data_IF_939518577051
#
_entry.id   IF_939518577051
#
_cell.length_a   1.000
_cell.length_b   1.000
_cell.length_c   1.000
_cell.angle_alpha   90.00
_cell.angle_beta   90.00
_cell.angle_gamma   90.00
#
_symmetry.space_group_name_H-M   'P 1'
#
loop_
_entity.id
_entity.type
_entity.pdbx_description
1 polymer ?
#
# COMPACT_ATOMS: atom_id res chain seq x y z
N UNK A 1 11.30 -46.18 -54.87
CA UNK A 1 12.31 -46.98 -56.00
C UNK A 1 12.61 -48.60 -56.37
N UNK A 2 12.07 -49.09 -57.08
CA UNK A 2 11.69 -50.09 -56.87
C UNK A 2 12.53 -51.45 -56.66
N UNK A 3 12.38 -52.55 -55.87
CA UNK A 3 12.89 -53.83 -56.00
C UNK A 3 11.85 -55.25 -55.99
N UNK A 4 11.06 -55.54 -57.02
CA UNK A 4 10.72 -56.56 -57.16
C UNK A 4 11.51 -57.71 -56.71
N UNK A 5 11.65 -57.98 -55.67
CA UNK A 5 12.38 -59.33 -55.19
C UNK A 5 11.21 -60.78 -55.88
N UNK A 6 11.08 -61.14 -56.39
CA UNK A 6 10.39 -62.32 -56.72
C UNK A 6 11.08 -63.80 -55.96
N UNK A 7 10.48 -63.95 -54.76
CA UNK A 7 10.74 -64.61 -53.75
C UNK A 7 9.87 -66.01 -54.94
N UNK A 8 10.91 -66.85 -55.24
CA UNK A 8 10.69 -67.86 -55.83
C UNK A 8 10.01 -69.17 -54.64
N UNK A 9 8.43 -68.98 -54.73
CA UNK A 9 8.03 -70.26 -54.14
C UNK A 9 8.77 -71.43 -53.82
N UNK A 10 8.91 -71.95 -52.39
CA UNK A 10 9.68 -73.17 -52.39
C UNK A 10 9.05 -74.37 -52.90
N UNK A 11 9.61 -75.76 -54.16
CA UNK A 11 9.03 -76.33 -54.71
C UNK A 11 8.64 -77.16 -53.34
N UNK A 12 7.38 -77.47 -53.08
CA UNK A 12 6.79 -78.67 -52.05
C UNK A 12 7.04 -79.72 -52.77
N UNK A 13 7.12 -80.41 -51.22
CA UNK A 13 7.61 -82.16 -51.28
C UNK A 13 6.36 -82.92 -52.25
N UNK A 14 5.09 -82.03 -53.02
CA UNK A 14 4.57 -82.40 -53.49
C UNK A 14 4.24 -82.33 -55.04
N UNK A 15 5.36 -81.56 -55.48
CA UNK A 15 6.28 -81.76 -57.27
C UNK A 15 6.48 -82.63 -57.35
N UNK A 16 6.82 -83.74 -56.67
CA UNK A 16 8.17 -85.14 -57.04
C UNK A 16 6.67 -85.82 -57.59
N UNK A 17 6.40 -86.33 -58.83
CA UNK A 17 5.87 -87.39 -59.66
C UNK A 17 6.07 -88.63 -59.19
N UNK A 18 4.87 -89.90 -58.12
CA UNK A 18 5.90 -90.82 -57.46
C UNK A 18 4.87 -91.37 -57.86
N UNK A 19 5.26 -92.63 -58.04
CA UNK A 19 4.15 -94.38 -58.09
C UNK A 19 3.90 -94.56 -56.99
N UNK A 20 3.52 -94.05 -55.76
CA UNK A 20 2.49 -93.94 -54.68
C UNK A 20 2.28 -92.80 -53.81
N UNK A 21 0.70 -92.83 -53.06
CA UNK A 21 0.09 -91.89 -52.70
C UNK A 21 1.11 -91.76 -51.53
N UNK A 22 1.48 -90.10 -51.09
CA UNK A 22 2.73 -89.51 -49.84
C UNK A 22 1.96 -89.65 -48.50
N UNK A 23 0.24 -89.42 -48.93
CA UNK A 23 -0.48 -89.40 -47.77
C UNK A 23 -0.66 -90.71 -46.66
N UNK A 24 0.13 -91.91 -47.25
CA UNK A 24 0.71 -92.71 -46.77
C UNK A 24 1.07 -92.47 -45.06
N UNK A 25 2.09 -92.04 -45.71
CA UNK A 25 3.47 -92.01 -44.77
C UNK A 25 2.92 -91.15 -43.38
N UNK A 26 1.77 -89.78 -43.65
CA UNK A 26 1.80 -88.86 -42.60
C UNK A 26 0.96 -89.94 -41.60
N UNK A 27 0.02 -90.76 -42.13
CA UNK A 27 -1.11 -91.53 -41.34
C UNK A 27 -0.57 -92.06 -40.06
N UNK A 28 -1.19 -92.38 -39.00
CA UNK A 28 -0.53 -92.50 -37.64
C UNK A 28 -0.69 -94.37 -37.61
N UNK A 29 -1.57 -94.35 -38.67
CA UNK A 29 -1.79 -95.93 -38.50
C UNK A 29 -1.04 -96.85 -39.95
N UNK A 30 0.07 -96.06 -40.24
CA UNK A 30 0.71 -96.67 -41.42
C UNK A 30 1.31 -98.17 -41.24
N UNK A 31 1.12 -98.99 -42.10
CA UNK A 31 1.34 -100.23 -42.06
C UNK A 31 1.99 -100.43 -43.51
N UNK A 32 3.49 -100.98 -43.02
CA UNK A 32 4.27 -101.21 -44.26
C UNK A 32 3.84 -102.36 -45.51
N UNK A 33 3.18 -103.70 -44.77
CA UNK A 33 2.49 -104.71 -45.62
C UNK A 33 1.40 -104.66 -46.39
N UNK A 34 0.60 -103.66 -45.96
CA UNK A 34 -0.65 -102.93 -46.70
C UNK A 34 -0.30 -101.89 -47.80
N UNK A 35 0.97 -100.80 -47.30
CA UNK A 35 1.31 -100.29 -48.46
C UNK A 35 2.15 -101.48 -49.79
N UNK A 36 3.09 -101.65 -49.39
CA UNK A 36 3.84 -102.62 -50.34
C UNK A 36 2.44 -103.68 -50.81
N UNK A 37 1.50 -104.07 -50.91
CA UNK A 37 0.19 -104.76 -51.22
C UNK A 37 -0.05 -104.08 -52.00
N UNK A 38 -0.68 -102.60 -51.97
CA UNK A 38 -0.98 -101.62 -53.10
C UNK A 38 -0.68 -101.21 -54.16
N UNK A 39 1.16 -100.62 -53.69
CA UNK A 39 1.66 -100.21 -54.82
C UNK A 39 2.01 -101.33 -55.43
N UNK A 40 2.66 -102.23 -55.54
CA UNK A 40 3.23 -103.80 -56.25
C UNK A 40 2.00 -103.95 -57.43
N UNK A 41 1.00 -103.74 -57.31
CA UNK A 41 -0.21 -103.72 -58.31
C UNK A 41 -0.25 -102.80 -59.11
N UNK A 42 0.78 -101.84 -59.25
CA UNK A 42 0.77 -100.89 -60.19
C UNK A 42 2.08 -100.67 -60.60
N UNK A 43 3.00 -101.19 -59.91
CA UNK A 43 4.89 -100.62 -60.15
C UNK A 43 5.41 -101.79 -59.60
N UNK A 44 6.72 -101.89 -61.11
CA UNK A 44 8.07 -103.03 -60.21
C UNK A 44 8.80 -102.33 -59.14
N UNK A 45 8.82 -103.28 -58.22
CA UNK A 45 10.21 -103.38 -56.99
C UNK A 45 11.15 -102.38 -56.94
N UNK A 46 11.95 -102.48 -58.21
CA UNK A 46 13.11 -101.31 -58.44
C UNK A 46 12.27 -99.96 -59.15
N UNK A 47 11.38 -99.90 -59.65
CA UNK A 47 10.97 -98.19 -59.85
C UNK A 47 9.99 -97.87 -58.50
N UNK A 48 9.54 -98.50 -57.69
CA UNK A 48 9.20 -98.23 -55.56
C UNK A 48 10.48 -97.45 -55.46
N UNK A 49 11.62 -98.33 -55.13
CA UNK A 49 12.67 -98.39 -55.09
C UNK A 49 13.34 -97.12 -54.95
N UNK A 50 13.39 -96.79 -56.12
CA UNK A 50 13.96 -95.53 -56.80
C UNK A 50 12.79 -94.37 -56.78
N UNK A 51 12.06 -94.35 -56.83
CA UNK A 51 10.99 -93.81 -56.38
C UNK A 51 11.41 -93.23 -54.70
N UNK A 52 11.11 -94.13 -54.17
CA UNK A 52 10.86 -93.69 -52.65
C UNK A 52 12.64 -93.24 -52.07
N UNK A 53 13.19 -93.38 -52.91
CA UNK A 53 14.66 -92.83 -52.67
C UNK A 53 14.58 -91.27 -52.85
N UNK A 54 13.82 -91.08 -54.61
CA UNK A 54 13.78 -89.84 -54.92
C UNK A 54 12.77 -89.17 -53.77
N UNK A 55 12.04 -89.66 -52.88
CA UNK A 55 11.12 -89.09 -52.60
C UNK A 55 11.72 -88.76 -50.69
N UNK A 56 12.34 -89.76 -50.55
CA UNK A 56 13.53 -89.30 -49.89
C UNK A 56 14.51 -88.32 -49.78
N UNK A 57 15.09 -88.17 -50.59
CA UNK A 57 15.71 -86.90 -50.91
C UNK A 57 15.24 -85.60 -51.16
N UNK A 58 14.07 -85.36 -51.49
CA UNK A 58 13.07 -84.54 -51.22
C UNK A 58 12.64 -84.09 -50.18
N UNK A 59 12.54 -85.18 -49.16
CA UNK A 59 11.70 -84.78 -48.06
C UNK A 59 13.39 -84.04 -47.08
N UNK A 60 14.53 -84.64 -47.17
CA UNK A 60 16.19 -84.09 -46.97
C UNK A 60 16.28 -82.75 -47.06
N UNK A 61 15.82 -82.49 -48.55
CA UNK A 61 16.38 -81.27 -49.02
C UNK A 61 14.81 -80.37 -48.29
N UNK A 62 13.61 -80.48 -48.14
CA UNK A 62 12.80 -79.59 -47.95
C UNK A 62 12.71 -79.31 -46.39
N UNK A 63 13.23 -80.55 -45.56
CA UNK A 63 14.23 -80.50 -44.63
C UNK A 63 14.81 -79.03 -43.97
N UNK A 64 15.63 -79.63 -44.93
CA UNK A 64 17.44 -78.80 -44.92
C UNK A 64 16.57 -77.09 -45.40
N UNK A 65 15.75 -77.39 -46.16
CA UNK A 65 15.48 -75.39 -46.44
C UNK A 65 14.51 -75.47 -45.31
N UNK A 66 13.55 -75.81 -44.71
CA UNK A 66 12.63 -75.54 -43.81
C UNK A 66 13.60 -74.95 -42.35
N UNK A 67 14.33 -76.08 -42.56
CA UNK A 67 15.18 -75.44 -40.98
C UNK A 67 16.67 -74.11 -41.34
N UNK A 68 16.92 -73.78 -42.53
CA UNK A 68 17.28 -72.89 -42.97
C UNK A 68 16.55 -71.36 -43.34
N UNK A 69 15.53 -71.75 -43.42
CA UNK A 69 14.34 -70.46 -43.65
C UNK A 69 14.13 -70.43 -42.33
N UNK A 70 13.95 -70.89 -41.16
CA UNK A 70 13.95 -70.93 -39.65
C UNK A 70 15.01 -70.28 -39.38
N UNK A 71 16.37 -70.82 -39.43
CA UNK A 71 17.01 -70.03 -38.98
C UNK A 71 17.81 -68.53 -39.68
N UNK A 72 17.37 -68.56 -41.05
CA UNK A 72 17.31 -67.05 -41.27
C UNK A 72 16.28 -66.02 -40.73
N UNK A 73 15.31 -66.56 -40.50
CA UNK A 73 14.37 -66.24 -39.58
C UNK A 73 14.64 -65.60 -38.58
N UNK A 74 15.00 -67.17 -37.60
CA UNK A 74 15.63 -66.60 -36.47
C UNK A 74 16.67 -65.63 -36.14
N UNK A 75 17.90 -65.23 -37.06
CA UNK A 75 18.75 -64.58 -37.47
C UNK A 75 18.15 -63.15 -36.98
N UNK A 76 17.50 -63.09 -38.40
CA UNK A 76 16.86 -61.54 -38.69
C UNK A 76 16.13 -60.62 -37.61
N UNK A 77 15.26 -62.06 -36.72
CA UNK A 77 14.43 -61.47 -35.37
C UNK A 77 15.76 -61.16 -34.35
N UNK A 78 16.43 -61.91 -33.83
CA UNK A 78 17.41 -61.72 -33.82
C UNK A 78 18.30 -60.31 -33.64
N UNK A 79 18.76 -59.88 -34.84
CA UNK A 79 19.35 -58.49 -35.43
C UNK A 79 18.18 -57.47 -35.29
N UNK A 80 17.47 -57.67 -35.46
CA UNK A 80 16.21 -56.76 -34.81
C UNK A 80 15.60 -55.92 -33.46
N UNK A 81 15.98 -57.18 -32.90
CA UNK A 81 16.10 -57.24 -30.96
C UNK A 81 17.27 -56.48 -30.83
N UNK A 82 18.52 -56.67 -31.18
CA UNK A 82 19.59 -56.10 -30.76
C UNK A 82 19.45 -54.18 -31.33
N UNK A 83 19.12 -54.37 -32.60
CA UNK A 83 18.99 -52.98 -33.21
C UNK A 83 18.06 -52.18 -32.30
N UNK A 84 16.75 -52.45 -31.23
CA UNK A 84 15.86 -51.89 -30.80
C UNK A 84 16.14 -51.64 -29.87
N UNK A 85 17.44 -52.66 -28.74
CA UNK A 85 18.03 -52.67 -27.66
C UNK A 85 18.68 -51.22 -27.98
N UNK A 86 19.50 -50.97 -29.00
CA UNK A 86 20.62 -49.81 -29.32
C UNK A 86 19.46 -49.05 -29.24
N UNK A 87 18.56 -48.70 -29.61
CA UNK A 87 17.47 -47.36 -30.14
C UNK A 87 16.81 -47.19 -29.33
N UNK A 88 16.49 -47.99 -27.75
CA UNK A 88 16.11 -47.93 -26.45
C UNK A 88 17.84 -47.57 -25.75
N UNK A 89 18.61 -47.76 -25.84
CA UNK A 89 19.62 -47.17 -25.17
C UNK A 89 20.16 -46.30 -25.78
N UNK A 90 19.75 -45.36 -26.78
CA UNK A 90 20.00 -44.08 -27.58
C UNK A 90 19.55 -43.30 -26.64
N UNK A 91 17.56 -43.89 -26.90
CA UNK A 91 16.49 -42.98 -26.17
C UNK A 91 16.67 -42.59 -24.96
N UNK A 92 17.28 -43.58 -23.80
CA UNK A 92 17.85 -43.45 -22.72
C UNK A 92 18.76 -42.50 -22.68
N UNK A 93 19.50 -42.80 -23.28
CA UNK A 93 20.79 -41.76 -23.24
C UNK A 93 20.43 -39.91 -23.62
N UNK A 94 19.75 -39.77 -24.40
CA UNK A 94 18.81 -38.66 -24.74
C UNK A 94 18.05 -38.40 -23.47
N UNK A 95 17.60 -39.01 -22.78
CA UNK A 95 16.48 -38.22 -21.64
C UNK A 95 17.21 -38.34 -20.76
N UNK A 96 18.25 -38.35 -20.76
CA UNK A 96 19.22 -38.70 -19.34
C UNK A 96 20.03 -37.24 -19.69
N UNK A 97 20.24 -36.95 -20.58
CA UNK A 97 21.28 -35.31 -21.17
C UNK A 97 19.51 -34.55 -20.91
N UNK A 98 18.67 -34.49 -21.63
CA UNK A 98 17.94 -33.49 -21.81
C UNK A 98 17.33 -33.06 -20.07
N UNK A 99 17.36 -34.58 -19.13
CA UNK A 99 16.93 -34.16 -17.85
C UNK A 99 18.33 -33.24 -17.28
N UNK A 100 19.82 -33.50 -17.36
CA UNK A 100 20.26 -33.11 -16.89
C UNK A 100 20.80 -31.62 -17.33
N UNK A 101 20.17 -31.01 -18.35
CA UNK A 101 20.43 -29.82 -18.89
C UNK A 101 19.22 -29.30 -18.69
N UNK A 102 17.54 -29.59 -18.29
CA UNK A 102 17.28 -29.23 -17.83
C UNK A 102 16.91 -29.03 -16.13
N UNK A 103 17.74 -29.78 -15.85
CA UNK A 103 18.69 -29.46 -13.76
C UNK A 103 19.46 -28.48 -14.26
N UNK A 104 19.91 -28.43 -15.10
CA UNK A 104 21.25 -27.32 -15.13
C UNK A 104 20.47 -25.80 -15.42
N UNK A 105 19.60 -25.96 -16.11
CA UNK A 105 18.81 -24.51 -16.38
C UNK A 105 17.67 -23.81 -15.48
N UNK A 106 17.13 -24.98 -15.03
CA UNK A 106 16.65 -24.96 -13.77
C UNK A 106 17.11 -23.70 -12.74
N UNK A 107 18.54 -24.64 -12.22
CA UNK A 107 19.76 -24.39 -11.04
C UNK A 107 19.75 -22.54 -11.99
N UNK A 108 20.12 -22.57 -12.78
CA UNK A 108 20.19 -21.14 -13.29
C UNK A 108 19.32 -20.10 -13.20
N UNK A 109 17.82 -20.30 -13.49
CA UNK A 109 16.92 -19.75 -13.69
C UNK A 109 16.68 -19.37 -12.29
N UNK A 110 16.77 -20.20 -11.51
CA UNK A 110 16.83 -20.42 -9.52
C UNK A 110 18.04 -18.85 -9.21
N UNK A 111 19.23 -19.28 -9.22
CA UNK A 111 20.17 -18.78 -8.98
C UNK A 111 19.91 -16.79 -9.64
N UNK A 112 19.30 -16.60 -10.85
CA UNK A 112 18.80 -15.06 -11.54
C UNK A 112 17.94 -14.76 -10.85
N UNK A 113 16.58 -15.69 -10.23
CA UNK A 113 15.48 -15.48 -9.38
C UNK A 113 15.76 -14.78 -8.32
N UNK A 114 17.05 -15.51 -7.49
CA UNK A 114 17.51 -14.74 -6.01
C UNK A 114 18.10 -13.64 -6.40
N UNK A 115 18.88 -12.99 -7.65
CA UNK A 115 19.58 -12.36 -8.19
C UNK A 115 18.95 -11.08 -7.85
N UNK A 116 17.80 -11.52 -8.99
CA UNK A 116 16.68 -10.19 -9.13
C UNK A 116 16.10 -9.83 -7.85
N UNK A 117 15.54 -10.66 -7.08
CA UNK A 117 14.88 -10.38 -5.65
C UNK A 117 15.79 -9.70 -4.80
N UNK A 118 17.33 -9.99 -4.94
CA UNK A 118 17.78 -9.03 -3.43
C UNK A 118 17.79 -8.04 -4.85
N UNK A 119 18.23 -7.72 -5.95
CA UNK A 119 18.29 -6.21 -6.58
C UNK A 119 16.58 -5.81 -6.29
N UNK A 120 15.37 -6.35 -6.37
CA UNK A 120 14.07 -5.41 -5.95
C UNK A 120 14.62 -4.94 -4.68
N UNK A 121 15.05 -5.98 -3.49
CA UNK A 121 15.04 -5.39 -2.05
C UNK A 121 15.99 -4.16 -2.04
N UNK A 122 17.14 -4.13 -2.55
CA UNK A 122 18.02 -2.78 -2.64
C UNK A 122 17.31 -1.82 -3.25
N UNK A 123 16.65 -1.44 -4.46
CA UNK A 123 15.45 -0.82 -5.07
C UNK A 123 14.58 -0.24 -4.16
N UNK A 124 14.20 -0.96 -3.85
CA UNK A 124 12.89 -0.87 -2.83
C UNK A 124 13.05 0.24 -1.79
N UNK A 125 14.30 -0.11 -0.87
CA UNK A 125 14.75 0.63 -0.36
C UNK A 125 15.77 2.24 -0.59
N UNK A 126 16.47 1.86 -1.29
CA UNK A 126 17.02 3.16 -1.83
C UNK A 126 15.65 4.18 -2.81
N UNK A 127 14.42 3.79 -3.20
CA UNK A 127 13.40 4.43 -3.18
C UNK A 127 12.63 4.77 -2.29
N UNK A 128 12.41 4.39 -0.45
CA UNK A 128 12.79 4.83 0.21
C UNK A 128 13.30 5.83 0.72
N UNK A 129 14.10 6.00 0.73
CA UNK A 129 15.71 6.93 0.91
C UNK A 129 15.24 8.08 0.26
N UNK A 130 15.22 7.91 -1.09
CA UNK A 130 14.69 8.67 -2.20
C UNK A 130 13.83 9.61 -1.47
N UNK A 131 12.60 8.75 -1.13
CA UNK A 131 11.64 9.78 -0.90
C UNK A 131 11.84 10.60 0.64
N UNK A 132 12.48 10.30 1.91
CA UNK A 132 12.77 10.65 3.06
C UNK A 132 13.45 12.05 2.19
N UNK A 133 14.47 11.77 2.01
CA UNK A 133 15.12 12.99 0.77
C UNK A 133 14.49 13.89 0.10
N UNK A 134 13.47 13.88 -0.27
CA UNK A 134 12.62 14.63 -0.94
C UNK A 134 11.86 15.20 -0.41
N UNK A 135 11.17 14.17 0.95
CA UNK A 135 10.45 15.01 1.29
C UNK A 135 10.85 16.14 2.50
N UNK A 136 12.41 16.13 2.67
CA UNK A 136 13.39 17.11 3.81
C UNK A 136 13.55 18.04 2.68
N UNK A 137 13.57 17.84 1.30
CA UNK A 137 14.16 19.11 0.42
C UNK A 137 12.63 20.21 0.09
N UNK A 138 11.33 18.94 0.11
CA UNK A 138 10.61 19.60 0.21
C UNK A 138 10.18 20.88 1.57
N UNK A 139 10.30 20.04 2.64
CA UNK A 139 9.91 20.83 3.93
C UNK A 139 11.44 21.98 3.93
N UNK A 140 12.51 22.02 3.60
CA UNK A 140 13.28 23.45 3.45
C UNK A 140 12.77 24.28 2.29
N UNK A 141 11.99 23.90 1.07
CA UNK A 141 11.80 24.77 0.22
C UNK A 141 10.73 25.89 0.60
N UNK A 142 9.40 24.74 1.04
CA UNK A 142 7.97 24.98 2.25
C UNK A 142 8.69 26.37 3.23
N UNK A 143 9.82 25.89 3.63
CA UNK A 143 9.66 26.68 5.27
C UNK A 143 10.89 28.18 4.62
N UNK A 144 11.73 27.91 3.22
CA UNK A 144 12.00 29.40 2.56
C UNK A 144 10.95 30.12 1.79
N UNK A 145 9.93 29.27 1.13
CA UNK A 145 8.98 30.01 1.03
C UNK A 145 7.84 30.63 1.79
N UNK A 146 8.02 30.42 3.08
CA UNK A 146 7.03 30.74 4.62
C UNK A 146 8.13 31.97 4.86
N UNK A 147 9.73 31.79 4.91
CA UNK A 147 10.37 33.41 5.27
C UNK A 147 10.23 34.09 4.42
N UNK A 148 10.09 34.36 3.01
CA UNK A 148 10.25 34.75 1.87
C UNK A 148 9.09 35.82 2.05
N UNK A 149 7.73 34.91 2.20
CA UNK A 149 6.34 35.48 2.32
C UNK A 149 6.39 36.32 3.59
N UNK A 150 7.13 35.99 4.84
CA UNK A 150 6.91 37.25 5.85
C UNK A 150 7.77 38.04 5.99
N UNK A 151 8.72 38.09 4.87
CA UNK A 151 9.57 39.09 4.81
C UNK A 151 9.49 40.36 3.97
N UNK A 152 8.24 39.82 3.18
CA UNK A 152 7.22 40.94 2.49
C UNK A 152 6.18 41.30 3.29
N UNK A 153 6.34 41.17 4.17
CA UNK A 153 4.60 41.49 5.37
C UNK A 153 4.75 42.71 4.57
N UNK A 154 3.13 43.44 4.04
CA UNK A 154 2.55 44.31 3.88
C UNK A 154 2.76 45.44 5.01
N UNK A 155 2.09 46.45 5.01
CA UNK A 155 1.52 47.56 5.98
C UNK A 155 0.02 47.16 6.28
N UNK A 156 -0.52 47.15 5.20
CA UNK A 156 -2.13 46.59 5.73
C UNK A 156 -2.53 45.54 5.15
N UNK A 157 -2.98 44.75 5.73
CA UNK A 157 -3.54 43.30 5.20
C UNK A 157 -3.91 43.06 4.08
N UNK A 158 -3.69 42.38 3.47
CA UNK A 158 -4.56 42.50 1.47
C UNK A 158 -5.19 40.67 1.66
N UNK A 159 -5.85 40.41 1.14
CA UNK A 159 -6.83 39.38 0.79
C UNK A 159 -5.33 38.11 -0.15
N UNK A 160 -4.35 38.49 -0.68
CA UNK A 160 -3.91 37.98 -1.65
C UNK A 160 -2.70 37.64 -0.85
N UNK A 161 -2.31 38.60 -0.18
CA UNK A 161 -0.88 38.22 0.71
C UNK A 161 -1.59 37.39 1.51
N UNK A 162 -2.74 37.22 2.63
CA UNK A 162 -3.30 36.24 3.07
C UNK A 162 -3.35 35.19 2.82
N UNK A 163 -3.89 34.91 1.56
CA UNK A 163 -3.99 33.90 0.99
C UNK A 163 -2.54 32.98 0.75
N UNK A 164 -1.79 33.56 0.28
CA UNK A 164 -0.41 33.16 -0.24
C UNK A 164 0.57 32.55 1.04
N UNK A 165 -0.18 33.16 2.34
CA UNK A 165 0.47 32.98 3.68
C UNK A 165 -0.20 31.69 3.94
N UNK A 166 -1.35 31.43 3.82
CA UNK A 166 -2.47 30.53 4.12
C UNK A 166 -1.68 28.95 3.40
N UNK A 167 -1.45 29.59 2.17
CA UNK A 167 -0.56 27.86 1.53
C UNK A 167 0.46 27.44 1.74
N UNK A 168 1.30 28.75 1.95
CA UNK A 168 2.68 28.14 2.72
C UNK A 168 2.60 28.04 4.20
N UNK A 169 1.76 27.96 4.63
CA UNK A 169 1.73 27.63 6.50
C UNK A 169 1.21 26.18 5.39
N UNK A 170 -0.04 25.83 5.73
CA UNK A 170 -0.58 24.61 5.34
C UNK A 170 0.60 23.79 4.17
N UNK A 171 1.23 24.14 3.48
CA UNK A 171 2.51 23.54 2.42
C UNK A 171 3.57 23.25 3.96
N UNK A 172 4.00 24.04 4.43
CA UNK A 172 5.12 23.81 5.39
C UNK A 172 4.53 22.34 6.58
N UNK A 173 3.26 22.50 6.92
CA UNK A 173 2.43 22.01 7.81
C UNK A 173 2.82 20.70 7.55
N UNK A 174 1.97 20.40 6.09
CA UNK A 174 2.06 19.44 5.45
C UNK A 174 3.32 18.13 5.21
N UNK A 175 4.21 18.89 4.88
CA UNK A 175 5.61 18.31 4.76
C UNK A 175 6.33 18.18 6.01
N UNK A 176 5.97 19.15 7.03
CA UNK A 176 6.32 18.61 8.33
C UNK A 176 5.98 17.15 8.95
N UNK A 177 4.62 17.13 8.88
CA UNK A 177 4.33 16.24 9.17
C UNK A 177 5.03 14.55 8.71
N UNK A 178 4.62 14.91 7.58
CA UNK A 178 5.72 13.99 6.39
C UNK A 178 7.07 13.56 6.68
N UNK A 179 7.31 13.84 7.09
CA UNK A 179 9.05 14.02 7.45
C UNK A 179 9.31 13.37 8.73
N UNK A 180 10.33 12.13 8.61
CA UNK A 180 10.92 11.45 10.02
C UNK A 180 11.74 11.89 10.07
N UNK A 181 11.86 11.65 11.13
CA UNK A 181 13.12 12.77 12.01
C UNK A 181 13.56 13.73 11.46
N UNK A 182 13.01 14.93 11.48
CA UNK A 182 12.91 16.65 11.43
C UNK A 182 14.57 16.73 12.33
N UNK A 183 15.49 16.96 10.88
CA UNK A 183 16.76 17.73 12.53
C UNK A 183 16.10 18.80 13.12
N UNK A 184 16.42 18.87 14.12
CA UNK A 184 16.54 20.14 14.74
C UNK A 184 16.59 21.52 14.67
N UNK A 185 17.68 21.74 13.82
CA UNK A 185 17.89 22.94 12.61
C UNK A 185 16.65 23.33 12.35
N UNK A 186 15.87 22.46 11.77
CA UNK A 186 14.99 22.26 10.82
C UNK A 186 13.50 23.12 12.04
N UNK A 187 13.55 22.20 13.20
CA UNK A 187 12.89 22.06 14.09
C UNK A 187 12.53 23.65 14.78
N UNK A 188 13.92 24.05 15.14
CA UNK A 188 13.99 25.35 15.70
C UNK A 188 13.76 26.50 14.46
N UNK A 189 14.30 26.34 12.95
CA UNK A 189 14.13 27.57 12.05
C UNK A 189 12.27 27.30 11.80
N UNK A 190 11.71 26.05 11.73
CA UNK A 190 10.09 26.13 11.89
C UNK A 190 9.33 27.08 13.05
N UNK A 191 9.62 26.82 13.94
CA UNK A 191 9.85 27.37 15.44
C UNK A 191 9.52 28.85 15.30
N UNK A 192 11.01 29.56 14.48
CA UNK A 192 10.89 31.06 14.55
C UNK A 192 10.11 31.56 13.86
N UNK A 193 9.96 30.60 12.45
CA UNK A 193 9.42 31.31 11.84
C UNK A 193 7.72 31.25 12.22
N UNK A 194 6.68 29.95 12.85
CA UNK A 194 6.07 30.29 13.82
C UNK A 194 5.83 31.45 14.80
N UNK A 195 6.68 31.74 15.48
CA UNK A 195 6.65 32.82 16.61
C UNK A 195 6.30 34.03 15.74
N UNK A 196 7.31 34.56 14.44
CA UNK A 196 7.49 35.66 13.90
C UNK A 196 5.68 35.51 13.36
N UNK A 197 5.10 34.34 12.40
CA UNK A 197 3.77 34.67 12.31
C UNK A 197 2.73 34.55 13.17
N UNK A 198 2.71 34.04 14.19
CA UNK A 198 1.97 34.81 15.16
C UNK A 198 2.16 35.91 15.61
N UNK A 199 3.21 36.67 16.09
CA UNK A 199 3.50 38.08 16.42
C UNK A 199 2.85 39.18 14.87
N UNK A 200 3.17 38.65 14.06
CA UNK A 200 2.69 39.24 13.23
C UNK A 200 1.20 39.65 12.80
N UNK A 201 0.46 38.35 12.92
CA UNK A 201 -1.00 37.70 13.00
C UNK A 201 -1.91 38.26 14.26
N UNK A 202 -1.03 38.48 15.30
CA UNK A 202 -1.47 39.38 15.92
C UNK A 202 -1.80 40.66 16.36
N UNK A 203 -1.25 41.37 15.54
CA UNK A 203 -1.14 42.69 15.09
C UNK A 203 -2.18 42.97 14.46
N UNK A 204 -2.12 42.23 13.84
CA UNK A 204 -3.05 42.44 11.97
C UNK A 204 -4.62 42.20 12.82
N UNK A 205 -4.71 41.44 13.48
CA UNK A 205 -6.10 41.01 14.44
C UNK A 205 -6.83 42.29 14.71
N UNK A 206 -5.80 42.75 15.77
CA UNK A 206 -5.85 44.05 16.48
C UNK A 206 -6.85 45.14 15.72
N UNK A 207 -5.96 45.85 14.21
CA UNK A 207 -6.20 46.39 13.22
C UNK A 207 -7.47 46.29 12.81
N UNK A 208 -7.87 45.01 12.34
CA UNK A 208 -8.80 44.04 11.55
C UNK A 208 -10.21 44.92 12.72
N UNK A 209 -9.50 44.26 13.76
CA UNK A 209 -11.20 44.42 15.03
C UNK A 209 -11.08 45.97 15.07
N UNK A 210 -10.70 46.72 14.54
CA UNK A 210 -11.10 48.61 15.39
C UNK A 210 -11.55 48.69 13.73
N UNK A 211 -11.31 47.78 12.79
CA UNK A 211 -11.98 48.48 11.73
C UNK A 211 -13.29 47.32 10.83
N UNK A 212 -13.63 46.48 10.02
CA UNK A 212 -14.53 45.40 9.52
C UNK A 212 -14.78 44.27 10.01
N UNK A 213 -13.54 43.83 10.38
CA UNK A 213 -13.45 42.38 10.80
C UNK A 213 -13.43 41.33 9.75
N UNK A 214 -12.84 42.38 8.69
CA UNK A 214 -12.91 40.89 7.27
C UNK A 214 -12.03 40.05 7.02
N UNK A 215 -11.10 40.07 7.87
CA UNK A 215 -9.64 38.79 7.45
C UNK A 215 -9.68 38.38 8.55
N UNK A 216 -10.72 38.19 9.73
CA UNK A 216 -10.37 37.76 11.04
C UNK A 216 -10.44 36.28 11.33
N UNK A 217 -11.15 35.93 10.20
CA UNK A 217 -11.50 34.25 10.24
C UNK A 217 -10.31 33.78 9.53
N UNK A 218 -9.98 33.81 8.40
CA UNK A 218 -8.63 33.36 7.71
C UNK A 218 -7.75 33.79 8.32
N UNK A 219 -7.06 35.10 9.39
CA UNK A 219 -6.19 35.09 10.45
C UNK A 219 -6.66 34.24 11.26
N UNK A 220 -7.13 33.89 11.54
CA UNK A 220 -7.58 32.57 12.76
C UNK A 220 -7.47 31.38 12.50
N UNK A 221 -8.16 31.10 11.02
CA UNK A 221 -7.62 29.93 10.53
C UNK A 221 -6.33 29.16 10.92
N UNK A 222 -5.41 30.13 10.09
CA UNK A 222 -3.73 30.03 10.44
C UNK A 222 -2.97 29.62 11.78
N UNK A 223 -4.16 30.35 12.54
CA UNK A 223 -3.68 30.81 14.12
C UNK A 223 -3.41 29.21 14.87
N UNK A 224 -5.19 29.06 14.58
CA UNK A 224 -5.22 27.62 14.76
C UNK A 224 -4.68 26.05 13.77
N UNK A 225 -4.74 26.55 13.31
CA UNK A 225 -3.94 25.13 12.48
C UNK A 225 -2.20 25.11 12.97
N UNK A 226 -1.37 26.46 12.98
CA UNK A 226 -0.44 26.06 13.88
C UNK A 226 -0.48 25.76 15.51
N UNK A 227 -1.82 25.84 15.92
CA UNK A 227 -1.85 25.77 17.54
C UNK A 227 -1.25 26.93 18.42
N UNK A 228 -1.49 28.34 18.21
CA UNK A 228 -0.43 29.45 18.59
C UNK A 228 -2.00 30.52 18.89
N UNK A 229 -2.38 30.53 19.91
CA UNK A 229 -3.72 30.89 20.46
C UNK A 229 -3.52 32.08 21.61
N UNK A 230 -2.36 31.57 22.21
CA UNK A 230 -2.04 32.82 23.54
C UNK A 230 -1.57 33.86 22.70
N UNK A 231 -0.18 34.29 22.08
CA UNK A 231 -0.27 35.68 21.70
C UNK A 231 -1.60 36.67 21.07
N UNK A 232 -2.09 35.95 20.51
CA UNK A 232 -3.05 36.83 20.18
C UNK A 232 -4.39 37.44 21.14
N UNK A 233 -4.73 36.64 21.84
CA UNK A 233 -5.57 36.46 23.40
C UNK A 233 -5.14 37.70 24.37
N UNK A 234 -3.39 37.68 24.52
CA UNK A 234 -2.83 38.60 25.08
C UNK A 234 -3.09 40.03 24.58
N UNK A 235 -2.55 39.81 23.14
CA UNK A 235 -2.02 41.46 22.57
C UNK A 235 -4.01 41.90 22.14
N UNK A 236 -4.83 41.02 21.51
CA UNK A 236 -6.39 41.47 21.72
C UNK A 236 -6.61 41.97 23.43
N UNK A 237 -6.46 41.30 24.45
CA UNK A 237 -6.99 41.67 25.89
C UNK A 237 -6.10 42.65 26.24
N UNK A 238 -4.96 43.08 25.81
CA UNK A 238 -3.93 44.37 25.89
C UNK A 238 -4.68 45.96 25.17
N UNK A 239 -4.68 45.38 23.74
CA UNK A 239 -4.70 46.40 22.88
C UNK A 239 -6.54 46.84 22.82
N UNK A 240 -7.31 46.05 22.62
CA UNK A 240 -8.99 46.54 22.42
C UNK A 240 -9.36 46.28 23.63
N UNK A 241 -9.30 45.52 24.45
CA UNK A 241 -10.06 45.52 25.68
C UNK A 241 -9.62 45.94 26.99
N UNK A 242 -8.59 45.84 27.37
CA UNK A 242 -8.33 46.62 28.50
C UNK A 242 -8.05 48.24 28.71
N UNK A 243 -7.45 48.94 27.42
CA UNK A 243 -7.74 50.26 27.08
C UNK A 243 -9.63 50.99 27.41
N UNK A 244 -10.50 49.84 26.85
CA UNK A 244 -11.83 50.07 26.87
C UNK A 244 -12.57 50.11 28.26
N UNK A 245 -11.95 49.18 29.38
CA UNK A 245 -12.02 49.06 30.54
C UNK A 245 -11.96 49.96 31.02
N UNK A 246 -10.48 50.33 30.97
CA UNK A 246 -10.07 51.64 31.71
C UNK A 246 -10.64 53.13 31.55
N UNK A 247 -10.45 53.37 30.09
CA UNK A 247 -11.48 54.26 29.62
C UNK A 247 -13.10 55.47 30.28
N UNK A 248 -13.40 54.34 31.16
CA UNK A 248 -14.61 54.42 31.34
C UNK A 248 -14.81 54.69 32.94
N UNK A 249 -13.86 54.36 33.70
CA UNK A 249 -13.59 53.71 35.33
C UNK A 249 -14.80 55.03 36.19
N UNK A 250 -15.34 54.66 37.39
CA UNK A 250 -16.69 54.88 38.26
C UNK A 250 -15.11 54.98 39.38
N UNK A 251 -15.62 55.83 40.40
CA UNK A 251 -14.99 56.40 42.03
C UNK A 251 -14.97 54.83 42.70
N UNK A 252 -15.94 54.03 42.91
CA UNK A 252 -16.26 52.47 43.28
C UNK A 252 -16.02 51.47 42.61
N UNK A 253 -15.10 50.36 43.41
CA UNK A 253 -14.92 49.36 42.55
C UNK A 253 -16.54 48.28 41.96
N UNK A 254 -17.30 48.57 42.63
CA UNK A 254 -18.70 48.19 41.94
C UNK A 254 -19.03 49.15 40.58
N UNK A 255 -18.72 50.23 40.88
CA UNK A 255 -19.18 50.84 39.49
C UNK A 255 -18.01 50.45 38.25
N UNK A 256 -17.04 50.32 38.91
CA UNK A 256 -15.76 50.09 37.46
C UNK A 256 -15.82 48.45 37.55
N UNK A 257 -16.79 47.47 38.14
CA UNK A 257 -16.80 45.95 37.22
C UNK A 257 -18.33 45.94 36.81
N UNK A 258 -19.49 46.80 36.85
CA UNK A 258 -20.25 47.14 36.44
C UNK A 258 -20.11 47.91 35.01
N UNK A 259 -19.46 48.82 34.86
CA UNK A 259 -19.18 49.32 33.71
C UNK A 259 -18.07 48.57 32.68
N UNK A 260 -17.05 47.42 33.08
CA UNK A 260 -16.20 46.83 33.29
C UNK A 260 -16.98 45.38 32.18
N UNK A 261 -18.24 44.80 32.81
CA UNK A 261 -19.26 44.43 32.43
C UNK A 261 -20.04 44.11 31.54
N UNK A 262 -20.64 45.79 31.25
CA UNK A 262 -21.38 46.21 30.31
C UNK A 262 -20.37 46.27 28.93
N UNK A 263 -19.16 47.18 28.47
CA UNK A 263 -18.05 46.84 27.58
C UNK A 263 -17.66 45.81 27.50
N UNK A 264 -17.65 44.78 28.08
CA UNK A 264 -17.59 43.40 27.61
C UNK A 264 -18.83 42.96 26.71
N UNK A 265 -20.06 43.10 27.04
CA UNK A 265 -21.22 42.59 26.43
C UNK A 265 -21.44 43.89 25.28
N UNK A 266 -21.11 44.80 25.54
CA UNK A 266 -21.12 46.12 24.38
C UNK A 266 -20.00 45.35 23.14
N UNK A 267 -19.00 44.86 23.83
CA UNK A 267 -17.83 44.63 22.62
C UNK A 267 -18.39 42.93 22.00
N UNK A 268 -18.64 42.47 22.76
CA UNK A 268 -19.23 40.76 21.92
C UNK A 268 -20.38 41.16 20.92
N UNK A 269 -21.27 42.30 21.19
CA UNK A 269 -22.24 42.80 20.59
C UNK A 269 -22.05 43.15 18.87
N UNK A 270 -20.79 43.95 19.03
CA UNK A 270 -20.25 44.55 18.44
C UNK A 270 -19.73 43.86 17.52
N UNK A 271 -18.68 42.77 17.48
CA UNK A 271 -17.70 41.62 16.79
C UNK A 271 -18.79 40.91 16.36
N UNK A 272 -19.84 40.53 17.11
CA UNK A 272 -20.77 39.51 16.77
C UNK A 272 -21.48 40.21 15.12
N UNK A 273 -21.98 41.15 15.37
CA UNK A 273 -22.28 42.41 14.22
C UNK A 273 -21.89 42.38 12.95
N UNK A 274 -20.06 42.54 13.52
CA UNK A 274 -19.26 42.83 12.17
C UNK A 274 -18.92 41.13 11.68
N UNK A 275 -18.99 40.23 12.19
CA UNK A 275 -19.08 39.02 12.00
C UNK A 275 -19.79 38.82 10.93
N UNK A 276 -21.21 39.16 11.17
CA UNK A 276 -22.45 38.45 10.54
C UNK A 276 -22.22 39.32 9.10
N UNK A 277 -21.95 40.42 9.13
CA UNK A 277 -21.85 41.20 8.06
C UNK A 277 -21.03 40.38 6.97
N UNK A 278 -20.14 40.27 7.49
CA UNK A 278 -18.89 39.58 6.70
C UNK A 278 -19.41 38.33 6.71
N UNK A 279 -20.37 37.57 6.57
CA UNK A 279 -20.82 36.25 6.55
C UNK A 279 -20.05 35.19 7.06
N UNK A 280 -18.98 35.58 8.02
CA UNK A 280 -18.36 34.70 8.93
C UNK A 280 -18.31 34.17 10.25
N UNK A 281 -19.58 34.55 9.96
CA UNK A 281 -20.16 34.10 11.41
C UNK A 281 -19.95 32.61 12.07
N UNK A 282 -19.04 32.20 12.21
CA UNK A 282 -18.06 30.88 12.73
C UNK A 282 -18.21 30.75 14.25
N UNK A 283 -18.80 29.46 14.85
CA UNK A 283 -18.66 29.01 16.09
C UNK A 283 -17.43 29.16 16.51
N UNK A 284 -16.23 28.65 16.10
CA UNK A 284 -15.12 28.59 16.31
C UNK A 284 -14.38 30.31 16.59
N UNK A 285 -14.64 31.32 15.75
CA UNK A 285 -14.66 32.52 15.88
C UNK A 285 -15.25 33.31 16.86
N UNK A 286 -16.11 32.76 17.06
CA UNK A 286 -17.00 33.65 18.49
C UNK A 286 -16.24 32.91 19.40
N UNK A 287 -16.35 32.08 19.50
CA UNK A 287 -15.80 31.23 21.50
C UNK A 287 -14.21 31.84 21.36
N UNK A 288 -13.26 31.72 20.72
CA UNK A 288 -12.21 32.43 20.17
C UNK A 288 -12.19 33.63 20.45
N UNK A 289 -12.85 34.90 20.51
CA UNK A 289 -12.86 36.05 20.90
C UNK A 289 -13.88 36.29 22.06
N UNK A 290 -14.52 35.75 22.57
CA UNK A 290 -15.10 35.24 24.18
C UNK A 290 -14.69 34.39 24.95
N UNK A 291 -13.75 33.80 24.64
CA UNK A 291 -12.35 33.17 25.53
C UNK A 291 -11.38 34.57 25.41
N UNK A 292 -11.07 35.22 24.92
CA UNK A 292 -10.18 36.76 25.02
C UNK A 292 -11.08 38.05 25.93
N UNK A 293 -12.14 37.92 25.53
CA UNK A 293 -12.96 39.07 26.56
C UNK A 293 -12.86 38.50 28.28
N UNK A 294 -12.88 37.24 28.24
CA UNK A 294 -12.97 36.39 30.12
C UNK A 294 -12.00 36.34 30.06
N UNK A 295 -10.48 35.75 29.34
CA UNK A 295 -9.05 36.57 30.05
C UNK A 295 -8.93 37.95 30.32
N UNK A 296 -9.43 38.37 29.61
CA UNK A 296 -9.34 39.73 30.20
C UNK A 296 -9.79 40.11 31.18
N UNK A 297 -11.38 39.68 31.45
CA UNK A 297 -11.92 39.83 32.32
C UNK A 297 -11.35 39.07 33.57
N UNK A 298 -11.14 37.90 33.88
CA UNK A 298 -10.02 37.64 34.51
C UNK A 298 -8.78 38.45 35.24
N UNK A 299 -8.18 38.62 34.35
CA UNK A 299 -7.22 39.38 34.47
C UNK A 299 -7.67 40.77 35.24
N UNK A 300 -8.33 41.43 35.01
CA UNK A 300 -8.72 42.72 35.45
C UNK A 300 -9.23 42.37 36.84
N UNK A 301 -10.01 41.25 37.35
CA UNK A 301 -10.44 40.66 38.30
C UNK A 301 -9.27 40.36 39.20
N UNK A 302 -7.90 39.75 38.69
CA UNK A 302 -6.75 39.32 39.91
C UNK A 302 -6.74 40.72 40.10
N UNK A 303 -6.62 42.00 39.19
CA UNK A 303 -6.08 42.99 39.58
C UNK A 303 -6.17 44.16 40.54
N UNK A 304 -8.06 43.40 40.52
CA UNK A 304 -8.63 44.41 41.67
C UNK A 304 -9.38 43.45 42.53
N UNK A 305 -9.06 42.38 42.32
CA UNK A 305 -9.81 41.49 43.78
C UNK A 305 -9.22 41.87 44.85
N UNK A 306 -7.69 41.84 45.02
CA UNK A 306 -6.84 42.33 45.58
C UNK A 306 -7.54 43.61 46.79
N UNK A 307 -7.67 44.64 46.05
CA UNK A 307 -8.34 45.95 46.65
C UNK A 307 -9.60 45.62 47.29
N UNK A 308 -10.30 44.47 47.10
CA UNK A 308 -11.86 43.88 47.66
C UNK A 308 -11.50 42.84 48.77
N UNK A 309 -10.40 42.36 48.68
CA UNK A 309 -10.20 41.30 49.77
C UNK A 309 -9.81 42.05 51.15
N UNK A 310 -9.61 43.70 51.17
CA UNK A 310 -9.83 44.43 52.38
C UNK A 310 -11.11 44.15 53.08
N UNK A 311 -11.57 43.78 54.41
CA UNK A 311 -12.74 43.62 54.75
C UNK A 311 -13.35 44.78 54.93
N UNK A 312 -13.66 46.08 54.15
CA UNK A 312 -13.58 47.04 54.34
C UNK A 312 -15.43 47.41 53.56
N UNK A 313 -15.88 46.85 53.11
CA UNK A 313 -17.30 46.70 52.86
C UNK A 313 -17.84 45.08 52.33
N UNK A 314 -18.84 44.42 53.40
CA UNK A 314 -19.43 43.34 52.95
C UNK A 314 -20.08 43.62 51.80
N UNK A 315 -21.04 44.83 51.74
CA UNK A 315 -22.12 45.27 50.66
C UNK A 315 -21.76 45.27 49.32
N UNK A 316 -20.55 46.00 49.43
CA UNK A 316 -20.27 45.78 48.19
C UNK A 316 -19.42 44.48 47.52
N UNK A 317 -19.13 43.36 47.96
CA UNK A 317 -18.67 42.34 47.86
C UNK A 317 -19.76 41.85 47.26
N UNK A 318 -21.16 41.74 48.11
CA UNK A 318 -22.37 40.96 47.27
C UNK A 318 -22.82 41.47 46.06
N UNK A 319 -22.80 43.06 46.16
CA UNK A 319 -23.24 43.89 45.19
C UNK A 319 -22.39 42.71 43.71
N UNK A 320 -21.25 43.01 43.76
CA UNK A 320 -20.61 42.59 42.88
C UNK A 320 -20.21 40.76 42.85
N UNK A 321 -20.49 40.23 43.36
CA UNK A 321 -20.80 38.60 42.98
C UNK A 321 -22.29 38.52 42.35
N UNK A 322 -23.06 39.19 42.78
CA UNK A 322 -24.42 39.48 42.10
C UNK A 322 -24.47 39.64 40.52
N UNK A 323 -23.58 41.40 40.41
CA UNK A 323 -23.34 41.58 39.07
C UNK A 323 -22.40 40.44 38.04
N UNK A 324 -21.66 39.80 38.88
CA UNK A 324 -20.98 38.55 37.83
C UNK A 324 -21.71 37.33 37.52
N UNK A 325 -22.42 37.07 38.56
CA UNK A 325 -23.40 36.02 38.56
C UNK A 325 -24.49 36.09 37.34
N UNK A 326 -25.24 37.68 37.18
CA UNK A 326 -26.27 37.97 36.03
C UNK A 326 -25.51 38.18 34.92
N UNK A 327 -24.15 38.47 34.36
CA UNK A 327 -23.07 38.24 33.63
C UNK A 327 -23.10 37.22 33.07
N UNK A 328 -22.42 36.29 34.10
CA UNK A 328 -22.30 34.75 33.52
C UNK A 328 -23.69 34.12 33.03
N UNK A 329 -25.10 34.70 33.79
CA UNK A 329 -26.17 34.00 33.21
C UNK A 329 -26.63 34.73 31.79
N UNK A 330 -25.78 35.75 31.23
CA UNK A 330 -26.48 36.84 29.89
C UNK A 330 -25.35 36.02 29.07
N UNK A 331 -23.93 36.32 29.30
CA UNK A 331 -22.89 35.37 28.52
C UNK A 331 -22.86 34.78 27.75
N UNK A 332 -22.89 34.37 25.99
CA UNK A 332 -22.95 33.75 25.15
C UNK A 332 -22.39 32.43 25.85
N UNK A 333 -22.70 31.24 25.94
CA UNK A 333 -21.94 30.03 25.95
C UNK A 333 -21.29 29.54 24.83
N UNK A 334 -19.99 28.97 24.96
CA UNK A 334 -19.13 27.94 24.29
C UNK A 334 -18.67 26.53 25.15
N UNK A 335 -18.48 25.84 24.88
CA UNK A 335 -17.58 24.73 25.59
C UNK A 335 -16.28 25.21 25.64
N UNK A 336 -15.55 25.83 25.34
CA UNK A 336 -14.52 25.96 25.27
C UNK A 336 -14.32 27.37 26.14
N UNK A 337 -15.72 27.94 26.43
CA UNK A 337 -15.62 29.13 27.42
C UNK A 337 -16.13 28.98 28.83
N UNK A 338 -16.58 27.88 29.15
CA UNK A 338 -17.75 26.86 30.29
C UNK A 338 -16.44 27.06 31.45
N UNK A 339 -15.03 26.91 31.07
CA UNK A 339 -14.13 26.26 32.17
C UNK A 339 -13.67 27.98 32.46
N UNK A 340 -13.51 29.16 31.54
CA UNK A 340 -13.35 30.35 32.47
C UNK A 340 -14.24 31.18 32.98
N UNK A 341 -15.42 30.95 32.57
CA UNK A 341 -16.24 31.25 33.15
C UNK A 341 -16.80 30.89 34.86
N UNK A 342 -16.45 29.39 34.62
CA UNK A 342 -16.41 28.59 36.00
C UNK A 342 -15.06 29.28 37.12
N UNK A 343 -14.29 29.55 36.31
CA UNK A 343 -12.91 29.97 36.99
C UNK A 343 -13.23 31.37 37.42
N UNK A 344 -13.91 32.42 36.96
CA UNK A 344 -14.26 33.65 37.18
C UNK A 344 -15.29 33.66 38.25
N UNK A 345 -16.05 32.23 38.35
CA UNK A 345 -17.00 32.50 39.51
C UNK A 345 -16.29 31.94 40.69
N UNK A 346 -15.68 30.80 40.55
CA UNK A 346 -14.88 30.27 41.73
C UNK A 346 -13.60 31.40 42.33
N UNK A 347 -13.21 32.34 41.53
CA UNK A 347 -12.42 33.67 42.28
C UNK A 347 -13.35 34.65 43.20
N UNK A 348 -14.73 34.26 43.52
CA UNK A 348 -15.84 34.86 44.29
C UNK A 348 -15.89 33.77 45.51
N UNK A 349 -15.85 32.51 45.33
CA UNK A 349 -16.53 31.66 46.31
C UNK A 349 -15.19 31.33 47.06
N UNK A 350 -13.75 31.83 46.67
CA UNK A 350 -12.64 31.27 47.64
C UNK A 350 -12.50 32.67 48.67
N UNK A 351 -13.69 33.39 49.10
CA UNK A 351 -13.77 34.54 49.89
C UNK A 351 -14.57 34.66 50.66
N UNK A 352 -15.69 33.46 50.57
CA UNK A 352 -16.72 33.32 51.40
C UNK A 352 -16.39 31.93 52.30
#
# INVERSE_FOLDING_TARGET
MSADGIVASPRTTSDVQVSFNKTYFTRPDYDLERFLRLTRRHVTLEQLHADLKIYLKAIQNSLTELINNDHAEFVNISSNLVHLKDSIDAVKSGINASFAELSSSTAAVQKTAHFVERKIKELTENRKEQCKIRNRISLVLALKALMETLAKRPAEINHRWLDSLTCRVVSLEMWYQRSENVDIRLAEARERCLMRLEAYLSQFIVEDLKNEASYLPAILSILLLIGKTDGPTEIIGKSAVSPAMVAKSGRSLDQRLEKALQMLIDLQARWTTMLEKNGAHSEKVLSFLDQCLLTSLSDFLDKNITVVSAPSDKLIFHHCFCLVVEFIRRFRRFPATVALLRRIMDKFNHFV
#
